data_IF_698212644312
#
_entry.id   IF_698212644312
#
_cell.length_a   1.000
_cell.length_b   1.000
_cell.length_c   1.000
_cell.angle_alpha   90.00
_cell.angle_beta   90.00
_cell.angle_gamma   90.00
#
_symmetry.space_group_name_H-M   'P 1'
#
loop_
_entity.id
_entity.type
_entity.pdbx_description
1 polymer ?
#
# COMPACT_ATOMS: atom_id res chain seq x y z
N UNK A 1 -94.82 -34.64 21.00
CA UNK A 1 -94.98 -33.67 21.19
C UNK A 1 -93.33 -32.82 21.87
N UNK A 2 -92.46 -32.23 21.49
CA UNK A 2 -91.02 -31.85 21.36
C UNK A 2 -91.63 -31.08 23.24
N UNK A 3 -90.79 -31.78 23.96
CA UNK A 3 -90.88 -31.05 25.17
C UNK A 3 -89.88 -30.01 25.50
N UNK A 4 -89.45 -29.53 26.15
CA UNK A 4 -88.86 -28.54 27.25
C UNK A 4 -87.39 -28.92 27.17
N UNK A 5 -87.08 -30.11 27.59
CA UNK A 5 -85.83 -30.61 27.26
C UNK A 5 -85.04 -30.70 25.90
N UNK A 6 -86.11 -31.16 25.17
CA UNK A 6 -85.61 -31.68 23.33
C UNK A 6 -84.76 -30.06 22.87
N UNK A 7 -85.67 -28.61 23.50
CA UNK A 7 -85.40 -27.67 22.78
C UNK A 7 -83.79 -26.71 23.46
N UNK A 8 -83.86 -27.16 25.12
CA UNK A 8 -82.69 -26.69 25.19
C UNK A 8 -81.78 -27.80 24.83
N UNK A 9 -81.38 -28.73 24.48
CA UNK A 9 -80.56 -29.56 24.26
C UNK A 9 -80.19 -29.14 22.37
N UNK A 10 -81.49 -28.98 21.92
CA UNK A 10 -81.13 -28.65 20.62
C UNK A 10 -80.37 -27.04 20.90
N UNK A 11 -80.52 -25.92 21.61
CA UNK A 11 -80.08 -24.84 21.62
C UNK A 11 -78.42 -24.62 22.31
N UNK A 12 -78.05 -25.95 22.74
CA UNK A 12 -76.78 -26.68 23.34
C UNK A 12 -76.50 -26.79 22.35
N UNK A 13 -76.98 -27.63 21.25
CA UNK A 13 -76.00 -28.46 20.52
C UNK A 13 -75.95 -27.54 19.86
N UNK A 14 -76.59 -26.43 19.28
CA UNK A 14 -76.41 -25.30 18.21
C UNK A 14 -75.35 -24.29 19.20
N UNK A 15 -75.16 -24.00 19.93
CA UNK A 15 -74.31 -23.03 20.90
C UNK A 15 -72.74 -23.93 20.65
N UNK A 16 -72.74 -25.07 20.89
CA UNK A 16 -71.44 -26.10 20.88
C UNK A 16 -71.10 -26.17 19.62
N UNK A 17 -71.74 -26.40 18.59
CA UNK A 17 -71.55 -26.40 17.12
C UNK A 17 -71.36 -24.46 16.32
N UNK A 18 -71.59 -23.84 17.16
CA UNK A 18 -71.18 -22.28 16.77
C UNK A 18 -70.07 -22.13 17.60
N UNK A 19 -69.24 -22.70 18.51
CA UNK A 19 -68.22 -22.48 18.95
C UNK A 19 -67.12 -22.11 18.02
N UNK A 20 -66.18 -21.12 17.78
CA UNK A 20 -64.90 -20.84 16.70
C UNK A 20 -63.85 -21.50 17.90
N UNK A 21 -63.23 -21.98 17.55
CA UNK A 21 -61.44 -22.41 18.51
C UNK A 21 -60.76 -21.70 17.20
N UNK A 22 -59.68 -20.45 18.13
CA UNK A 22 -58.50 -19.94 17.61
C UNK A 22 -57.28 -20.65 18.49
N UNK A 23 -56.19 -21.19 17.19
CA UNK A 23 -54.98 -21.79 17.53
C UNK A 23 -53.64 -20.69 17.14
N UNK A 24 -53.12 -20.70 18.36
CA UNK A 24 -52.09 -19.87 17.84
C UNK A 24 -50.72 -20.84 17.23
N UNK A 25 -50.47 -20.21 15.80
CA UNK A 25 -49.27 -20.97 15.03
C UNK A 25 -48.09 -20.59 14.79
N UNK A 26 -46.84 -20.79 14.79
CA UNK A 26 -45.65 -20.44 15.35
C UNK A 26 -45.75 -19.14 14.56
N UNK A 27 -44.61 -18.10 15.79
CA UNK A 27 -44.67 -16.67 15.02
C UNK A 27 -45.90 -15.45 15.22
N UNK A 28 -47.07 -16.31 16.02
CA UNK A 28 -48.48 -15.49 16.29
C UNK A 28 -48.70 -15.77 17.62
N UNK A 29 -49.28 -14.53 18.33
CA UNK A 29 -49.36 -14.65 19.46
C UNK A 29 -50.93 -14.42 19.66
N UNK A 30 -51.86 -14.92 20.40
CA UNK A 30 -53.12 -14.66 20.62
C UNK A 30 -54.01 -14.77 21.86
N UNK A 31 -54.04 -13.40 22.09
CA UNK A 31 -54.59 -13.02 23.77
C UNK A 31 -56.55 -12.93 23.46
N UNK A 32 -57.24 -13.94 24.06
CA UNK A 32 -58.12 -13.83 24.51
C UNK A 32 -58.97 -12.62 25.35
N UNK A 33 -59.58 -11.72 25.08
CA UNK A 33 -60.61 -10.87 26.16
C UNK A 33 -61.87 -11.08 25.76
N UNK A 34 -62.91 -10.53 27.06
CA UNK A 34 -63.99 -10.80 26.82
C UNK A 34 -64.72 -9.02 26.72
N UNK A 35 -65.49 -8.83 25.95
CA UNK A 35 -66.27 -7.97 25.53
C UNK A 35 -66.98 -7.50 26.72
N UNK A 36 -67.56 -6.43 26.63
CA UNK A 36 -69.00 -6.34 27.75
C UNK A 36 -70.55 -6.38 27.68
N UNK A 37 -70.72 -7.09 26.33
CA UNK A 37 -71.82 -7.73 26.07
C UNK A 37 -71.51 -9.21 26.44
N UNK A 38 -70.24 -9.71 26.59
CA UNK A 38 -70.45 -11.45 27.07
C UNK A 38 -69.85 -11.83 25.89
N UNK A 39 -69.43 -11.67 24.80
CA UNK A 39 -68.85 -12.35 23.60
C UNK A 39 -67.19 -12.04 23.90
N UNK A 40 -66.29 -13.28 23.20
CA UNK A 40 -65.20 -13.41 23.16
C UNK A 40 -64.53 -12.65 22.25
N UNK A 41 -63.44 -11.60 22.68
CA UNK A 41 -62.61 -11.37 21.73
C UNK A 41 -61.15 -11.63 21.58
N UNK A 42 -60.55 -12.11 20.55
CA UNK A 42 -59.03 -12.58 20.00
C UNK A 42 -57.77 -11.94 19.31
N UNK A 43 -57.02 -10.92 20.11
CA UNK A 43 -56.26 -10.07 19.92
C UNK A 43 -55.18 -10.83 19.34
N UNK A 44 -54.96 -10.63 18.12
CA UNK A 44 -53.94 -11.33 17.05
C UNK A 44 -52.88 -10.75 16.84
N UNK A 45 -51.41 -11.04 17.25
CA UNK A 45 -50.26 -10.25 16.78
C UNK A 45 -49.30 -11.19 16.67
N UNK A 46 -48.08 -10.32 15.87
CA UNK A 46 -47.05 -11.06 16.12
C UNK A 46 -46.14 -11.53 16.97
N UNK A 47 -45.49 -12.54 17.06
CA UNK A 47 -44.40 -12.69 18.51
C UNK A 47 -43.42 -11.09 18.00
N UNK A 48 -42.43 -11.21 19.28
CA UNK A 48 -41.62 -9.82 19.60
C UNK A 48 -39.94 -10.46 18.65
N UNK A 49 -40.05 -12.10 18.81
CA UNK A 49 -39.42 -12.21 17.83
C UNK A 49 -39.48 -13.14 16.73
N UNK A 50 -39.13 -13.53 16.05
CA UNK A 50 -39.88 -14.30 14.72
C UNK A 50 -38.82 -15.11 14.45
N UNK A 51 -39.04 -16.40 14.25
CA UNK A 51 -38.38 -17.76 13.71
C UNK A 51 -39.09 -17.89 12.06
N UNK A 52 -38.06 -17.80 11.04
CA UNK A 52 -38.21 -17.86 9.40
C UNK A 52 -36.75 -18.24 9.00
N UNK A 53 -37.56 -18.74 7.77
CA UNK A 53 -36.14 -19.35 7.17
C UNK A 53 -35.37 -17.48 6.61
N UNK A 54 -35.87 -16.84 5.91
CA UNK A 54 -35.84 -15.70 4.96
C UNK A 54 -36.73 -14.66 5.21
N UNK A 55 -36.28 -13.76 5.04
CA UNK A 55 -36.72 -11.91 5.01
C UNK A 55 -36.36 -10.98 4.25
N UNK A 56 -37.11 -11.02 3.08
CA UNK A 56 -37.42 -10.54 1.63
C UNK A 56 -38.24 -8.80 1.86
N UNK A 57 -37.18 -7.91 1.94
CA UNK A 57 -37.45 -6.37 2.10
C UNK A 57 -36.88 -5.84 0.97
N UNK A 58 -37.88 -5.48 -0.01
CA UNK A 58 -37.47 -4.55 -1.05
C UNK A 58 -36.72 -6.10 -2.04
N UNK A 59 -35.30 -5.41 -2.62
CA UNK A 59 -34.13 -6.20 -2.95
C UNK A 59 -33.51 -7.06 -2.23
N UNK A 60 -33.76 -6.34 -0.62
CA UNK A 60 -32.87 -7.24 0.35
C UNK A 60 -33.20 -8.68 0.64
N UNK A 61 -32.26 -9.14 0.94
CA UNK A 61 -32.78 -10.48 1.20
C UNK A 61 -32.13 -10.77 2.42
N UNK A 62 -32.35 -11.21 3.75
CA UNK A 62 -31.67 -12.02 5.22
C UNK A 62 -32.30 -13.22 5.04
N UNK A 63 -31.07 -14.60 4.91
CA UNK A 63 -31.28 -15.93 5.31
C UNK A 63 -29.99 -16.50 6.14
N UNK A 64 -30.15 -17.81 5.76
CA UNK A 64 -29.02 -18.42 6.71
C UNK A 64 -27.74 -18.05 6.33
N UNK A 65 -27.75 -17.48 4.96
CA UNK A 65 -26.36 -17.72 4.13
C UNK A 65 -25.62 -16.14 4.33
N UNK A 66 -26.44 -14.44 4.83
CA UNK A 66 -26.31 -13.39 5.26
C UNK A 66 -27.07 -12.41 4.89
N UNK A 67 -26.54 -11.18 4.52
CA UNK A 67 -27.66 -10.70 3.47
C UNK A 67 -27.30 -10.06 2.06
N UNK A 68 -27.66 -9.82 1.16
CA UNK A 68 -27.95 -10.01 -0.05
C UNK A 68 -28.40 -8.30 0.07
N UNK A 69 -28.38 -7.30 -1.42
CA UNK A 69 -28.79 -6.68 -1.95
C UNK A 69 -29.31 -6.81 -3.26
N UNK A 70 -30.14 -7.14 -3.92
CA UNK A 70 -30.24 -7.45 -5.70
C UNK A 70 -29.33 -6.18 -6.82
N UNK A 71 -28.45 -6.27 -6.90
CA UNK A 71 -27.68 -4.98 -7.65
C UNK A 71 -26.91 -4.30 -6.89
N UNK A 72 -26.51 -5.00 -5.67
CA UNK A 72 -25.78 -4.20 -5.10
C UNK A 72 -24.69 -4.53 -3.69
N UNK A 73 -24.23 -4.56 -3.04
CA UNK A 73 -23.13 -5.16 -2.04
C UNK A 73 -24.18 -6.02 -1.23
N UNK A 74 -22.96 -7.16 -0.60
CA UNK A 74 -23.83 -8.43 0.21
C UNK A 74 -22.63 -8.65 1.16
N UNK A 75 -23.17 -9.03 2.43
CA UNK A 75 -22.42 -9.46 3.45
C UNK A 75 -22.66 -10.95 3.57
N UNK A 76 -22.15 -12.22 3.92
CA UNK A 76 -22.36 -13.76 3.74
C UNK A 76 -21.66 -14.21 4.06
N UNK A 77 -21.57 -15.45 4.48
CA UNK A 77 -20.69 -16.54 4.95
C UNK A 77 -19.41 -16.53 4.11
N UNK A 78 -19.35 -15.85 3.22
CA UNK A 78 -18.19 -16.27 2.16
C UNK A 78 -17.10 -14.70 2.10
N UNK A 79 -17.91 -13.95 2.88
CA UNK A 79 -17.16 -12.39 2.93
C UNK A 79 -18.23 -10.77 2.54
N UNK A 80 -17.56 -10.08 2.55
CA UNK A 80 -18.10 -8.93 1.87
C UNK A 80 -17.96 -8.64 0.43
N UNK A 81 -18.89 -8.14 -0.48
CA UNK A 81 -18.75 -8.15 -1.56
C UNK A 81 -19.64 -6.46 -1.88
N UNK A 82 -18.42 -5.24 -1.90
CA UNK A 82 -19.19 -4.07 -2.15
C UNK A 82 -19.89 -4.27 -3.59
N UNK A 83 -19.95 -5.34 -4.83
CA UNK A 83 -20.65 -4.77 -5.85
C UNK A 83 -19.75 -4.04 -7.10
N UNK A 84 -17.97 -3.60 -6.61
CA UNK A 84 -17.66 -2.91 -7.44
C UNK A 84 -18.19 -1.35 -7.03
N UNK A 85 -19.04 -1.07 -6.23
CA UNK A 85 -18.65 0.32 -5.45
C UNK A 85 -18.02 0.65 -4.34
N UNK A 86 -17.60 1.73 -4.70
CA UNK A 86 -16.68 2.60 -3.12
C UNK A 86 -17.00 2.57 -2.26
N UNK A 87 -16.17 1.91 -1.60
CA UNK A 87 -16.27 1.31 0.47
C UNK A 87 -15.52 2.82 0.75
N UNK A 88 -16.62 4.13 1.27
CA UNK A 88 -15.99 5.52 1.78
C UNK A 88 -15.77 5.28 3.32
N UNK A 89 -15.36 6.45 3.99
CA UNK A 89 -15.48 5.87 5.14
C UNK A 89 -14.42 5.36 6.49
N UNK A 90 -13.58 5.20 5.57
CA UNK A 90 -12.61 3.71 5.96
C UNK A 90 -11.35 4.56 7.00
N UNK A 91 -11.46 4.16 7.70
CA UNK A 91 -10.24 5.45 8.58
C UNK A 91 -8.88 4.24 8.27
N UNK A 92 -7.71 5.09 9.07
CA UNK A 92 -6.25 4.07 8.86
C UNK A 92 -6.13 3.09 9.36
N UNK A 93 -6.27 2.26 8.56
CA UNK A 93 -5.22 1.13 9.10
C UNK A 93 -3.92 1.08 9.95
N UNK A 94 -3.94 0.95 10.92
CA UNK A 94 -3.08 0.59 12.32
C UNK A 94 -2.83 -0.49 12.58
N UNK A 95 -3.29 -2.09 12.08
CA UNK A 95 -2.87 -3.44 11.96
C UNK A 95 -2.61 -4.23 10.96
N UNK A 96 -1.86 -4.76 11.05
CA UNK A 96 -1.36 -6.06 9.68
C UNK A 96 -2.94 -6.48 8.87
N UNK A 97 -3.62 -6.52 9.38
CA UNK A 97 -4.96 -7.15 8.82
C UNK A 97 -5.75 -6.24 8.49
N UNK A 98 -5.92 -4.78 8.77
CA UNK A 98 -7.02 -3.71 8.17
C UNK A 98 -6.88 -3.50 7.02
N UNK A 99 -8.01 -2.75 6.25
CA UNK A 99 -8.36 -2.13 4.90
C UNK A 99 -7.22 -0.93 5.12
N UNK A 100 -6.48 -0.73 3.79
CA UNK A 100 -6.45 0.89 4.07
C UNK A 100 -6.69 1.51 2.86
N UNK A 101 -6.76 2.71 3.39
CA UNK A 101 -7.89 3.86 2.05
C UNK A 101 -6.78 4.36 1.34
N UNK A 102 -6.80 4.93 0.36
CA UNK A 102 -6.35 5.94 -0.58
C UNK A 102 -5.52 6.78 -0.19
N UNK A 103 -5.51 7.39 1.23
CA UNK A 103 -4.64 8.23 1.85
C UNK A 103 -3.45 8.00 2.33
N UNK A 104 -3.51 6.81 2.85
CA UNK A 104 -2.24 5.76 3.46
C UNK A 104 -1.50 5.38 1.92
N UNK A 105 -2.13 5.22 1.20
CA UNK A 105 -1.47 4.52 -0.18
C UNK A 105 -0.83 5.71 -1.02
N UNK A 106 -1.19 7.19 -0.93
CA UNK A 106 -0.93 8.23 -1.37
C UNK A 106 0.19 8.46 -0.88
N UNK A 107 0.04 8.09 0.21
CA UNK A 107 1.28 8.94 1.35
C UNK A 107 2.71 7.97 1.30
N UNK A 108 2.22 6.56 1.00
CA UNK A 108 3.56 5.33 0.91
C UNK A 108 4.13 6.09 -0.77
N UNK A 109 3.18 6.11 -1.73
CA UNK A 109 4.13 6.60 -2.84
C UNK A 109 4.34 8.40 -2.56
N UNK A 110 3.95 8.75 -2.04
CA UNK A 110 4.79 10.51 -1.87
C UNK A 110 6.42 9.73 -1.21
N UNK A 111 6.23 9.39 -0.09
CA UNK A 111 7.19 8.98 0.72
C UNK A 111 8.17 8.23 0.04
N UNK A 112 8.32 7.26 -0.88
CA UNK A 112 9.18 6.71 -1.59
C UNK A 112 9.73 7.83 -2.46
N UNK A 113 8.59 8.84 -3.68
CA UNK A 113 9.03 9.62 -4.47
C UNK A 113 9.96 10.67 -3.99
N UNK A 114 9.44 11.04 -2.54
CA UNK A 114 10.96 12.02 -1.99
C UNK A 114 11.78 11.76 -1.54
N UNK A 115 11.57 10.60 -0.96
CA UNK A 115 13.52 9.87 -0.60
C UNK A 115 14.14 9.13 -1.75
N UNK A 116 13.68 9.10 -2.79
CA UNK A 116 13.79 8.58 -3.72
C UNK A 116 15.47 8.15 -4.14
N UNK A 117 16.55 8.77 -4.58
CA UNK A 117 17.84 8.01 -4.87
C UNK A 117 19.07 9.23 -4.29
N UNK A 118 20.25 8.32 -3.46
CA UNK A 118 20.52 9.69 -3.23
C UNK A 118 22.40 8.52 -2.87
N UNK A 119 22.84 9.26 -3.35
CA UNK A 119 24.76 8.90 -3.15
C UNK A 119 25.56 10.28 -1.91
N UNK A 120 26.75 9.66 -1.05
CA UNK A 120 26.94 10.49 0.02
C UNK A 120 28.80 10.67 -0.63
N UNK A 121 28.91 11.44 -0.93
CA UNK A 121 30.35 11.87 -1.40
C UNK A 121 31.37 11.74 0.30
N UNK A 122 32.86 11.74 -0.09
CA UNK A 122 33.82 11.90 0.86
C UNK A 122 33.63 13.06 1.44
N UNK A 123 33.50 14.01 1.09
CA UNK A 123 33.05 15.63 1.96
C UNK A 123 32.06 15.31 2.84
N UNK A 124 31.48 14.22 2.54
CA UNK A 124 29.88 14.33 3.53
C UNK A 124 28.64 14.92 2.68
N UNK A 125 28.76 15.20 1.68
CA UNK A 125 27.77 15.95 1.22
C UNK A 125 27.00 14.84 0.32
N UNK A 126 25.53 15.00 0.42
CA UNK A 126 24.76 14.15 -0.27
C UNK A 126 24.42 14.75 -1.40
N UNK A 127 24.24 13.97 -2.90
CA UNK A 127 23.25 14.31 -3.75
C UNK A 127 22.18 13.61 -3.42
N UNK A 128 20.81 13.90 -3.37
CA UNK A 128 19.66 13.12 -3.43
C UNK A 128 18.51 13.65 -4.72
N UNK A 129 17.89 12.99 -5.14
CA UNK A 129 17.01 13.37 -6.27
C UNK A 129 15.76 12.18 -6.24
N UNK A 130 14.78 13.14 -6.12
CA UNK A 130 13.21 12.50 -6.40
C UNK A 130 13.62 11.63 -7.35
N UNK A 131 12.00 10.32 -6.84
CA UNK A 131 12.21 8.94 -8.00
C UNK A 131 11.65 9.60 -9.32
N UNK A 132 12.77 9.71 -10.52
CA UNK A 132 11.96 9.95 -11.89
C UNK A 132 13.02 11.19 -12.08
N UNK A 133 13.80 11.99 -11.16
CA UNK A 133 14.79 12.86 -11.36
C UNK A 133 16.19 11.94 -11.66
N UNK A 134 17.04 12.59 -13.10
CA UNK A 134 18.15 12.28 -12.78
C UNK A 134 19.68 12.80 -12.01
N UNK A 135 20.18 11.60 -11.35
CA UNK A 135 21.35 12.02 -10.59
C UNK A 135 22.44 12.34 -11.57
N UNK A 136 23.40 13.72 -12.09
CA UNK A 136 24.59 13.51 -12.84
C UNK A 136 26.02 13.02 -11.99
N UNK A 137 26.65 12.46 -13.02
CA UNK A 137 27.40 12.39 -12.42
C UNK A 137 28.74 12.57 -13.67
N UNK A 138 29.70 13.53 -13.18
CA UNK A 138 30.39 14.73 -13.37
C UNK A 138 31.63 14.34 -13.15
N UNK A 139 32.46 14.84 -13.87
CA UNK A 139 34.34 14.79 -13.75
C UNK A 139 34.68 16.12 -12.85
N UNK A 140 35.44 15.60 -11.75
CA UNK A 140 35.48 17.23 -11.23
C UNK A 140 36.29 18.33 -11.80
N UNK A 141 36.90 17.89 -12.73
CA UNK A 141 37.81 19.00 -13.55
C UNK A 141 38.06 18.01 -15.06
N UNK A 142 38.62 19.07 -16.15
CA UNK A 142 38.82 18.18 -17.58
C UNK A 142 39.77 17.18 -17.61
N UNK A 143 40.28 16.61 -16.50
CA UNK A 143 41.36 15.16 -16.61
C UNK A 143 39.91 13.65 -16.28
N UNK A 144 39.17 14.56 -15.86
CA UNK A 144 37.89 13.57 -15.50
C UNK A 144 36.66 13.80 -16.30
N UNK A 145 36.37 12.77 -17.08
CA UNK A 145 34.96 12.92 -18.16
C UNK A 145 33.84 11.68 -17.96
N UNK A 146 33.17 11.84 -17.79
CA UNK A 146 31.66 10.84 -17.88
C UNK A 146 30.89 10.91 -19.43
N UNK A 147 30.26 9.61 -19.06
CA UNK A 147 29.42 9.13 -20.94
C UNK A 147 28.91 8.31 -20.57
N UNK A 148 27.44 8.25 -21.15
CA UNK A 148 26.49 7.61 -21.24
C UNK A 148 26.89 6.53 -22.72
N UNK A 149 27.09 5.49 -22.69
CA UNK A 149 27.51 4.76 -23.33
C UNK A 149 26.81 2.90 -23.30
N UNK A 150 26.40 2.40 -23.96
CA UNK A 150 25.52 1.15 -24.31
C UNK A 150 24.91 0.86 -23.02
N UNK A 151 24.40 1.50 -22.46
CA UNK A 151 23.34 1.75 -20.83
C UNK A 151 24.33 1.93 -19.84
N UNK A 152 25.66 2.39 -19.75
CA UNK A 152 26.48 2.55 -18.63
C UNK A 152 26.88 3.67 -18.56
N UNK A 153 27.15 4.30 -17.83
CA UNK A 153 27.81 5.22 -17.31
C UNK A 153 29.45 5.36 -17.09
N UNK A 154 30.07 5.49 -18.26
CA UNK A 154 31.76 5.12 -18.50
C UNK A 154 32.53 6.39 -17.66
N UNK A 155 32.93 6.26 -16.84
CA UNK A 155 33.94 7.32 -16.40
C UNK A 155 35.49 6.77 -17.04
N UNK A 156 36.21 8.13 -17.47
CA UNK A 156 37.11 8.46 -18.27
C UNK A 156 38.49 9.14 -18.27
N UNK A 157 39.26 8.63 -17.89
CA UNK A 157 40.67 9.51 -17.67
C UNK A 157 41.22 10.47 -19.08
N UNK A 158 40.99 11.64 -19.19
CA UNK A 158 41.88 12.09 -20.35
C UNK A 158 43.06 11.36 -20.86
N UNK A 159 43.25 11.68 -21.84
CA UNK A 159 44.47 11.01 -22.64
C UNK A 159 46.04 12.14 -22.27
N UNK A 160 45.33 13.71 -22.14
CA UNK A 160 46.53 14.77 -21.68
C UNK A 160 46.29 15.03 -20.23
N UNK A 161 47.01 14.98 -19.75
CA UNK A 161 46.24 15.30 -17.99
C UNK A 161 47.01 17.00 -17.69
N UNK A 162 45.93 17.51 -17.05
CA UNK A 162 46.30 18.79 -16.38
C UNK A 162 46.43 18.72 -15.11
N UNK A 163 47.79 18.75 -14.39
CA UNK A 163 48.54 18.54 -13.05
C UNK A 163 49.24 19.85 -12.49
N UNK A 164 49.34 19.66 -11.33
CA UNK A 164 50.54 20.99 -11.07
C UNK A 164 51.91 19.29 -10.72
N UNK A 165 51.80 18.82 -10.46
CA UNK A 165 52.63 17.54 -9.85
C UNK A 165 52.37 15.94 -10.48
N UNK A 166 53.34 15.19 -10.31
CA UNK A 166 53.02 13.86 -10.59
C UNK A 166 54.12 13.32 -9.77
N UNK A 167 54.42 12.55 -8.28
CA UNK A 167 55.04 12.16 -7.70
C UNK A 167 55.01 10.45 -7.99
N UNK A 168 56.06 9.76 -8.52
CA UNK A 168 56.10 8.58 -8.59
C UNK A 168 56.95 7.56 -8.25
N UNK A 169 56.97 7.24 -6.72
CA UNK A 169 58.19 6.84 -5.87
C UNK A 169 59.10 8.20 -5.36
N UNK A 170 60.58 8.06 -6.01
CA UNK A 170 61.51 9.29 -5.00
C UNK A 170 60.90 10.10 -6.91
N UNK A 171 60.37 9.75 -8.02
CA UNK A 171 60.36 10.47 -8.95
C UNK A 171 59.35 11.95 -8.62
N UNK A 172 59.96 13.03 -8.68
CA UNK A 172 58.81 14.18 -9.42
C UNK A 172 58.76 14.80 -10.34
N UNK A 173 57.73 15.13 -11.11
CA UNK A 173 57.35 15.67 -12.68
C UNK A 173 56.86 16.88 -11.84
N UNK A 174 57.54 17.97 -11.73
CA UNK A 174 56.41 19.24 -12.22
C UNK A 174 56.51 20.64 -13.19
N UNK A 175 55.99 21.24 -12.49
CA UNK A 175 56.55 23.06 -13.53
C UNK A 175 58.15 23.10 -13.49
N UNK A 176 58.98 22.88 -12.59
CA UNK A 176 60.22 22.73 -12.87
C UNK A 176 61.43 21.72 -13.23
N UNK A 177 60.51 21.07 -13.87
CA UNK A 177 60.87 19.95 -14.49
C UNK A 177 60.99 18.62 -13.96
N UNK A 178 61.92 17.46 -14.07
CA UNK A 178 62.29 16.35 -13.18
C UNK A 178 62.91 16.31 -12.19
N UNK A 179 62.84 15.50 -11.16
CA UNK A 179 63.59 15.38 -9.95
C UNK A 179 63.39 13.87 -9.05
N UNK A 180 64.72 13.41 -8.67
CA UNK A 180 64.76 12.30 -8.30
C UNK A 180 65.28 12.37 -6.76
N UNK A 181 64.26 12.19 -5.88
CA UNK A 181 65.07 12.03 -4.05
C UNK A 181 66.10 11.69 -4.13
N UNK A 182 67.74 12.55 -3.64
CA UNK A 182 68.61 12.15 -3.50
C UNK A 182 69.52 11.68 -4.42
N UNK A 183 69.24 11.74 -5.89
CA UNK A 183 69.57 11.48 -7.20
C UNK A 183 69.31 12.89 -8.07
N UNK A 184 70.29 12.62 -9.42
CA UNK A 184 69.78 13.15 -10.38
C UNK A 184 68.34 13.92 -10.62
N UNK A 185 68.37 15.69 -11.59
CA UNK A 185 67.42 16.05 -11.79
C UNK A 185 67.72 16.95 -13.13
N UNK A 186 66.52 16.98 -14.07
CA UNK A 186 66.39 17.82 -15.12
C UNK A 186 65.26 19.17 -14.80
N UNK A 187 66.06 20.60 -14.58
CA UNK A 187 65.10 21.82 -14.12
C UNK A 187 65.42 22.82 -15.38
N UNK A 188 64.53 23.55 -15.02
CA UNK A 188 64.76 25.26 -15.96
C UNK A 188 66.29 25.57 -15.54
N UNK A 189 67.10 25.42 -14.48
CA UNK A 189 68.62 25.36 -14.57
C UNK A 189 69.44 24.57 -14.89
N UNK A 190 68.74 23.13 -15.64
CA UNK A 190 69.56 22.39 -16.58
C UNK A 190 69.55 21.28 -15.90
N UNK A 191 71.00 20.30 -15.97
CA UNK A 191 70.80 18.91 -15.59
C UNK A 191 71.87 18.72 -14.15
N UNK A 192 71.69 18.22 -12.89
CA UNK A 192 72.07 18.08 -12.49
C UNK A 192 72.57 16.52 -12.07
N UNK A 193 73.54 15.64 -11.99
CA UNK A 193 73.57 14.30 -11.72
C UNK A 193 73.96 13.90 -10.20
N UNK A 194 73.75 14.35 -9.72
CA UNK A 194 74.11 14.08 -8.09
C UNK A 194 75.46 13.45 -8.06
N UNK A 195 76.76 13.92 -8.46
CA UNK A 195 78.09 12.81 -8.14
C UNK A 195 78.04 11.80 -9.39
N UNK A 196 76.54 11.49 -9.62
CA UNK A 196 76.68 9.78 -10.57
C UNK A 196 77.25 10.24 -11.73
N UNK A 197 78.08 8.76 -12.23
CA UNK A 197 78.41 8.89 -13.55
C UNK A 197 77.43 8.86 -15.04
N UNK A 198 78.07 9.69 -15.51
CA UNK A 198 77.15 9.45 -17.36
C UNK A 198 77.57 8.81 -17.75
N UNK A 199 76.72 7.50 -18.25
CA UNK A 199 77.46 6.49 -19.06
C UNK A 199 76.64 6.57 -20.78
N UNK A 200 77.01 5.71 -21.14
CA UNK A 200 76.42 5.87 -22.79
C UNK A 200 75.85 7.13 -23.59
N UNK A 201 77.70 8.09 -23.55
CA UNK A 201 77.94 9.22 -24.27
C UNK A 201 78.52 8.95 -25.51
N UNK A 202 78.30 9.41 -26.61
CA UNK A 202 78.85 8.89 -27.61
C UNK A 202 79.74 9.90 -27.77
N UNK A 203 81.31 10.18 -29.02
CA UNK A 203 82.08 11.24 -28.94
C UNK A 203 81.24 12.53 -29.22
N UNK A 204 81.73 13.24 -29.12
CA UNK A 204 81.65 14.73 -29.62
C UNK A 204 81.99 15.14 -31.09
N UNK A 205 80.67 15.43 -31.40
CA UNK A 205 81.60 15.89 -33.24
C UNK A 205 82.34 17.44 -33.12
N UNK A 206 83.11 18.28 -33.43
CA UNK A 206 83.89 19.65 -33.61
C UNK A 206 82.78 20.07 -34.78
#
# INVERSE_FOLDING_TARGET
QNNIHDAIDSVRGAAVAAKTTVTEGDNIVVTETKNADGSTNYDVATAKDLKVDSVTAGDTVINSDGMTITGGPSVTKSGIDAAGNKVSNVADGTEASDAVNKGQLDKAGQDLTDKGFGLTAQDGTTVQKKLGEAVDVVGADENITTKVQDGKVAIELAKDLNVNSIKAGDTVINNDGLTIANGPSITKSGIDVAGNKISNVAAGTA
#
